data_IF_844577515044
#
_entry.id   IF_844577515044
#
_cell.length_a   1.000
_cell.length_b   1.000
_cell.length_c   1.000
_cell.angle_alpha   90.00
_cell.angle_beta   90.00
_cell.angle_gamma   90.00
#
_symmetry.space_group_name_H-M   'P 1'
#
loop_
_entity.id
_entity.type
_entity.pdbx_description
1 polymer ?
#
# COMPACT_ATOMS: atom_id res chain seq x y z
N UNK A 1 -8.69 -4.60 22.41
CA UNK A 1 -8.25 -4.61 21.49
C UNK A 1 -8.61 -5.49 20.88
N UNK A 2 -9.29 -5.94 19.41
CA UNK A 2 -9.77 -6.52 18.78
C UNK A 2 -8.21 -6.77 17.68
N UNK A 3 -7.71 -8.50 17.98
CA UNK A 3 -6.79 -8.80 16.91
C UNK A 3 -6.95 -9.00 15.19
N UNK A 4 -8.22 -8.30 15.09
CA UNK A 4 -8.76 -8.62 13.75
C UNK A 4 -8.25 -7.27 13.01
N UNK A 5 -7.81 -6.95 11.67
CA UNK A 5 -7.53 -5.95 10.76
C UNK A 5 -8.90 -5.62 10.34
N UNK A 6 -8.72 -3.89 10.27
CA UNK A 6 -9.63 -3.10 9.77
C UNK A 6 -9.52 -3.69 8.02
N UNK A 7 -8.42 -3.03 7.63
CA UNK A 7 -8.17 -3.18 6.14
C UNK A 7 -7.15 -4.10 6.24
N UNK A 8 -7.32 -5.62 4.96
CA UNK A 8 -6.75 -6.03 4.64
C UNK A 8 -6.13 -6.08 2.66
N UNK A 9 -5.22 -5.86 2.60
CA UNK A 9 -4.70 -5.37 1.16
C UNK A 9 -3.53 -6.32 0.56
N UNK A 10 -3.24 -6.71 -0.13
CA UNK A 10 -2.72 -7.73 -1.22
C UNK A 10 -1.67 -7.05 -2.13
N UNK A 11 -1.18 -7.57 -2.45
CA UNK A 11 0.27 -6.84 -3.73
C UNK A 11 -1.01 -7.50 -5.21
N UNK A 12 -0.36 -7.23 -6.52
CA UNK A 12 -1.59 -7.48 -7.50
C UNK A 12 -1.00 -8.59 -8.30
N UNK A 13 0.14 -8.75 -8.01
CA UNK A 13 0.73 -9.86 -8.70
C UNK A 13 1.63 -11.06 -7.61
N UNK A 14 1.37 -12.28 -8.32
CA UNK A 14 2.18 -13.60 -7.54
C UNK A 14 3.93 -12.94 -7.29
N UNK A 15 4.50 -13.15 -6.62
CA UNK A 15 6.00 -13.22 -6.09
C UNK A 15 6.56 -11.65 -5.96
N UNK A 16 5.54 -10.33 -6.06
CA UNK A 16 5.87 -8.93 -6.26
C UNK A 16 6.04 -8.94 -4.13
N UNK A 17 7.02 -8.44 -3.93
CA UNK A 17 7.45 -8.45 -2.34
C UNK A 17 6.53 -7.11 -1.95
N UNK A 18 5.06 -6.99 -2.29
CA UNK A 18 4.35 -5.92 -1.41
C UNK A 18 4.38 -5.75 0.13
N UNK A 19 4.67 -4.76 0.36
CA UNK A 19 4.62 -4.44 1.54
C UNK A 19 5.97 -4.55 2.25
N UNK A 20 7.13 -4.41 1.46
CA UNK A 20 8.69 -4.67 1.71
C UNK A 20 9.10 -3.34 2.35
N UNK A 21 8.60 -2.12 1.74
CA UNK A 21 8.63 -0.47 2.11
C UNK A 21 7.60 -0.07 2.27
N UNK A 22 7.69 0.44 3.65
CA UNK A 22 6.08 1.13 3.56
C UNK A 22 6.71 2.93 4.18
N UNK A 23 6.35 4.32 3.91
CA UNK A 23 6.24 5.14 4.36
C UNK A 23 4.81 5.87 3.86
N UNK A 24 5.12 6.84 5.33
CA UNK A 24 3.76 8.26 5.16
C UNK A 24 4.41 8.86 3.83
N UNK A 25 2.83 9.30 3.28
CA UNK A 25 2.90 9.84 1.89
C UNK A 25 2.12 11.43 2.73
N UNK A 26 2.15 11.88 3.61
CA UNK A 26 1.22 13.04 4.05
C UNK A 26 -0.24 12.99 2.73
N UNK A 27 -1.21 14.04 2.86
CA UNK A 27 -2.29 14.22 2.33
C UNK A 27 -1.74 14.31 0.94
N UNK A 28 -1.67 13.13 -0.06
CA UNK A 28 -0.89 13.41 -1.98
C UNK A 28 -2.04 14.35 -2.57
N UNK A 29 -3.53 14.11 -2.32
CA UNK A 29 -4.36 14.41 -3.05
C UNK A 29 -5.39 15.47 -2.67
N UNK A 30 -5.42 16.16 -1.07
CA UNK A 30 -5.79 16.79 -1.21
C UNK A 30 -7.33 17.02 0.05
N UNK A 31 -7.50 15.40 0.62
CA UNK A 31 -8.59 14.88 0.87
C UNK A 31 -9.16 15.09 2.67
N UNK A 32 -7.72 15.96 3.14
CA UNK A 32 -7.70 15.66 4.51
C UNK A 32 -6.93 14.89 5.26
N UNK A 33 -6.73 13.61 4.52
CA UNK A 33 -6.42 12.09 5.40
C UNK A 33 -4.93 12.36 4.88
N UNK A 34 -4.32 11.32 5.90
CA UNK A 34 -3.14 10.97 5.14
C UNK A 34 -3.04 9.70 4.86
N UNK A 35 -2.24 9.65 3.58
CA UNK A 35 -1.67 8.52 2.58
C UNK A 35 -0.74 8.01 2.76
N UNK A 36 -0.58 6.71 2.06
CA UNK A 36 1.20 5.71 2.61
C UNK A 36 1.01 5.75 1.07
N UNK A 37 2.47 5.39 1.28
CA UNK A 37 3.26 4.15 0.15
C UNK A 37 3.82 3.26 0.57
N UNK A 38 3.40 1.96 -0.18
CA UNK A 38 3.97 0.99 -0.25
C UNK A 38 4.85 -0.05 -1.45
N UNK A 39 5.73 0.25 -1.48
CA UNK A 39 6.76 -0.83 -2.30
C UNK A 39 6.09 -2.40 -2.59
N UNK A 40 6.36 -2.61 -3.51
CA UNK A 40 5.66 -3.90 -4.25
C UNK A 40 7.54 -4.55 -5.22
N UNK A 41 8.23 -4.62 -4.53
CA UNK A 41 9.94 -5.07 -5.46
C UNK A 41 9.87 -6.20 -5.82
N UNK A 42 9.59 -6.00 -7.30
CA UNK A 42 9.52 -7.64 -7.70
C UNK A 42 10.75 -8.22 -7.90
N UNK A 43 10.73 -9.28 -7.09
CA UNK A 43 11.95 -10.20 -7.35
C UNK A 43 12.47 -11.40 -8.55
N UNK A 44 11.19 -11.01 -9.67
CA UNK A 44 11.57 -12.53 -10.36
C UNK A 44 10.43 -11.70 -11.98
N UNK A 45 11.77 -10.47 -12.39
CA UNK A 45 11.33 -10.48 -13.97
C UNK A 45 10.99 -9.47 -14.45
N UNK A 46 10.17 -8.14 -14.30
CA UNK A 46 10.15 -7.16 -15.25
C UNK A 46 11.02 -6.36 -14.38
N UNK A 47 11.49 -5.02 -14.69
CA UNK A 47 11.93 -4.13 -13.94
C UNK A 47 11.16 -3.16 -13.50
N UNK A 48 9.71 -3.22 -13.58
CA UNK A 48 8.58 -2.21 -13.36
C UNK A 48 8.48 -2.70 -11.72
N UNK A 49 9.08 -1.80 -11.08
CA UNK A 49 8.80 -1.17 -9.34
C UNK A 49 7.08 -0.95 -9.27
N UNK A 50 6.72 -1.49 -8.66
CA UNK A 50 5.32 -1.04 -8.48
C UNK A 50 5.62 -0.33 -7.31
N UNK A 51 4.81 0.55 -7.61
CA UNK A 51 4.35 1.75 -6.40
C UNK A 51 2.70 1.95 -6.36
N UNK A 52 2.48 1.10 -4.74
CA UNK A 52 0.95 1.55 -4.28
C UNK A 52 0.82 3.03 -3.35
N UNK A 53 -0.18 3.79 -3.86
CA UNK A 53 -0.60 4.63 -3.04
C UNK A 53 -1.86 4.42 -2.40
N UNK A 54 -1.95 4.30 -1.08
CA UNK A 54 -3.21 3.38 -0.29
C UNK A 54 -3.69 4.61 0.67
N UNK A 55 -5.04 4.61 0.70
CA UNK A 55 -5.80 5.61 1.44
C UNK A 55 -7.28 4.54 2.35
N UNK A 56 -7.26 4.93 3.50
CA UNK A 56 -8.23 4.24 3.78
C UNK A 56 -9.55 4.66 3.94
N UNK A 57 -10.48 4.23 2.90
CA UNK A 57 -11.88 4.62 2.46
C UNK A 57 -12.42 4.24 3.96
N UNK A 58 -13.12 5.46 4.29
CA UNK A 58 -13.95 5.21 5.67
C UNK A 58 -15.77 4.79 4.82
N UNK A 59 -15.92 4.08 4.75
CA UNK A 59 -17.70 4.42 4.60
C UNK A 59 -18.45 4.67 5.39
N UNK A 60 -18.98 6.41 5.09
CA UNK A 60 -19.70 6.43 5.82
C UNK A 60 -20.83 5.32 6.40
#
# INVERSE_FOLDING_TARGET
>A
MNNIADVTMTGETTNNDFGTYVSSAGDLNGDGYSDVIVGAPDTHQIPEDTVYFLRRRFDE
#
